data_IF_420260473358
#
_entry.id   IF_420260473358
#
_cell.length_a   1.000
_cell.length_b   1.000
_cell.length_c   1.000
_cell.angle_alpha   90.00
_cell.angle_beta   90.00
_cell.angle_gamma   90.00
#
_symmetry.space_group_name_H-M   'P 1'
#
loop_
_entity.id
_entity.type
_entity.pdbx_description
1 polymer ?
#
# COMPACT_ATOMS: atom_id res chain seq x y z
N UNK A 1 4.68 19.52 -15.03
CA UNK A 1 5.81 19.86 -14.98
C UNK A 1 6.39 18.23 -15.52
N UNK A 2 7.70 18.18 -16.03
CA UNK A 2 8.15 16.87 -16.48
C UNK A 2 9.09 16.26 -15.97
N UNK A 3 8.99 15.26 -15.07
CA UNK A 3 10.20 15.15 -14.37
C UNK A 3 10.98 14.08 -15.37
N UNK A 4 12.20 14.60 -14.50
CA UNK A 4 13.59 14.00 -15.04
C UNK A 4 13.85 12.76 -14.99
N UNK A 5 14.61 12.05 -16.41
CA UNK A 5 15.08 10.81 -16.20
C UNK A 5 16.37 10.95 -15.25
N UNK A 6 16.40 9.75 -14.64
CA UNK A 6 17.85 9.63 -13.49
C UNK A 6 19.04 10.15 -13.96
N UNK A 7 19.33 9.66 -15.69
CA UNK A 7 20.40 10.42 -16.66
C UNK A 7 20.55 11.59 -17.02
N UNK A 8 19.18 12.02 -16.86
CA UNK A 8 19.54 13.93 -16.68
C UNK A 8 19.51 14.45 -15.95
N UNK A 9 19.89 14.19 -14.61
CA UNK A 9 19.73 14.61 -13.28
C UNK A 9 21.30 15.06 -13.47
N UNK A 10 21.82 16.72 -13.01
CA UNK A 10 23.01 16.97 -13.12
C UNK A 10 23.30 17.25 -11.74
N UNK A 11 22.79 17.07 -10.19
CA UNK A 11 23.26 17.00 -9.42
C UNK A 11 22.38 16.13 -8.48
N UNK A 12 22.65 16.06 -6.79
CA UNK A 12 22.45 15.34 -5.79
C UNK A 12 20.63 16.31 -5.80
N UNK A 13 20.97 17.47 -6.04
CA UNK A 13 19.00 18.03 -5.39
C UNK A 13 18.33 18.18 -6.65
N UNK A 14 18.48 17.84 -7.99
CA UNK A 14 17.39 17.21 -9.07
C UNK A 14 17.18 15.69 -8.74
N UNK A 15 18.16 14.91 -7.99
CA UNK A 15 18.07 13.52 -7.48
C UNK A 15 16.67 13.42 -6.68
N UNK A 16 17.15 14.42 -5.52
CA UNK A 16 16.49 14.71 -4.40
C UNK A 16 14.86 15.05 -4.84
N UNK A 17 14.98 16.33 -5.52
CA UNK A 17 13.70 16.70 -5.96
C UNK A 17 12.82 15.35 -6.73
N UNK A 18 13.52 14.71 -7.41
CA UNK A 18 12.71 13.77 -8.41
C UNK A 18 12.42 12.37 -7.25
N UNK A 19 12.89 12.16 -6.93
CA UNK A 19 12.83 11.29 -5.26
C UNK A 19 11.24 11.87 -4.36
N UNK A 20 11.32 12.89 -4.17
CA UNK A 20 10.45 13.69 -3.22
C UNK A 20 9.05 13.54 -3.69
N UNK A 21 8.98 13.91 -5.59
CA UNK A 21 7.99 13.36 -6.08
C UNK A 21 7.36 11.88 -6.26
N UNK A 22 8.19 11.06 -6.33
CA UNK A 22 7.87 9.59 -6.32
C UNK A 22 7.69 9.70 -4.97
N UNK A 23 7.59 10.27 -4.01
CA UNK A 23 7.32 9.78 -2.26
C UNK A 23 5.76 10.35 -2.24
N UNK A 24 5.97 11.41 -3.30
CA UNK A 24 4.28 11.94 -2.80
C UNK A 24 3.19 11.57 -3.54
N UNK A 25 3.71 11.00 -4.41
CA UNK A 25 2.78 10.25 -4.86
C UNK A 25 2.65 8.37 -5.05
N UNK A 26 3.43 7.93 -4.12
CA UNK A 26 2.92 6.55 -3.57
C UNK A 26 2.06 7.31 -2.03
N UNK A 27 2.59 8.12 -1.42
CA UNK A 27 1.91 8.89 -0.46
C UNK A 27 0.27 9.01 -0.69
N UNK A 28 -0.26 9.53 -2.04
CA UNK A 28 -1.15 9.60 -2.17
C UNK A 28 -2.01 8.51 -3.10
N UNK A 29 -1.23 7.51 -3.49
CA UNK A 29 -1.66 6.37 -3.81
C UNK A 29 -2.38 5.51 -2.43
N UNK A 30 -1.41 5.48 -1.77
CA UNK A 30 -1.37 4.73 0.09
C UNK A 30 -2.83 5.35 0.31
N UNK A 31 -3.32 6.75 0.35
CA UNK A 31 -4.18 7.20 0.70
C UNK A 31 -5.20 6.69 0.17
N UNK A 32 -5.41 7.07 -1.17
CA UNK A 32 -6.32 6.41 -2.05
C UNK A 32 -6.35 4.99 -1.75
N UNK A 33 -5.40 3.78 -1.50
CA UNK A 33 -5.92 2.56 -1.41
C UNK A 33 -6.36 2.82 -0.54
N UNK A 34 -6.17 3.47 1.15
CA UNK A 34 -6.91 3.53 2.79
C UNK A 34 -8.04 3.22 1.99
N UNK A 35 -8.68 4.22 1.25
CA UNK A 35 -10.09 4.78 1.16
C UNK A 35 -10.86 3.19 0.64
N UNK A 36 -10.49 2.39 -0.51
CA UNK A 36 -10.70 1.23 -0.63
C UNK A 36 -11.05 0.07 0.48
N UNK A 37 -10.09 0.24 1.36
CA UNK A 37 -10.40 -1.05 2.05
C UNK A 37 -11.41 -0.32 3.16
N UNK A 38 -11.15 1.03 3.56
CA UNK A 38 -12.32 1.45 4.26
C UNK A 38 -14.09 1.33 3.83
N UNK A 39 -13.91 1.50 2.10
CA UNK A 39 -15.36 1.11 1.63
C UNK A 39 -15.36 -0.57 1.63
N UNK A 40 -14.92 -1.65 1.63
CA UNK A 40 -14.45 -2.82 1.88
C UNK A 40 -15.51 -3.08 2.66
N UNK A 41 -15.57 -2.70 4.34
CA UNK A 41 -16.21 -2.86 4.98
C UNK A 41 -17.39 -2.77 5.09
N UNK A 42 -18.36 -2.74 4.47
CA UNK A 42 -19.86 -2.19 4.12
C UNK A 42 -20.09 -3.78 3.41
N UNK A 43 -18.88 -4.31 2.92
CA UNK A 43 -19.28 -5.91 2.31
C UNK A 43 -18.77 -6.76 3.30
N UNK A 44 -18.23 -6.41 4.77
CA UNK A 44 -18.12 -7.61 5.60
C UNK A 44 -19.02 -7.93 6.80
N UNK A 45 -18.89 -8.80 6.62
CA UNK A 45 -20.41 -9.09 7.84
C UNK A 45 -19.55 -10.06 8.93
N UNK A 46 -18.66 -10.18 9.29
CA UNK A 46 -18.04 -10.93 10.78
C UNK A 46 -16.43 -10.64 10.45
N UNK A 47 -16.12 -10.57 11.75
CA UNK A 47 -14.42 -10.51 12.00
C UNK A 47 -13.45 -11.21 10.98
N UNK A 48 -14.17 -12.67 10.54
CA UNK A 48 -13.17 -13.70 10.04
C UNK A 48 -13.25 -12.65 8.28
N UNK A 49 -14.12 -12.44 8.02
CA UNK A 49 -14.51 -11.51 6.85
C UNK A 49 -13.23 -10.16 6.83
N UNK A 50 -12.98 -9.85 8.25
CA UNK A 50 -12.11 -8.60 8.02
C UNK A 50 -10.67 -9.13 8.04
N UNK A 51 -10.73 -10.28 8.83
CA UNK A 51 -8.81 -10.87 8.50
C UNK A 51 -8.92 -11.58 7.47
N UNK A 52 -9.46 -12.38 6.81
CA UNK A 52 -9.21 -12.54 5.24
C UNK A 52 -7.44 -13.10 4.88
N UNK A 53 -7.21 -14.19 5.78
CA UNK A 53 -6.08 -14.84 5.47
C UNK A 53 -5.11 -15.12 4.15
N UNK A 54 -5.94 -16.15 3.72
CA UNK A 54 -5.86 -16.72 2.28
C UNK A 54 -5.41 -15.05 1.26
N UNK A 55 -6.33 -14.66 1.55
CA UNK A 55 -6.39 -13.30 0.09
C UNK A 55 -5.54 -12.61 0.63
N UNK A 56 -4.67 -11.72 2.07
CA UNK A 56 -3.53 -11.44 2.01
C UNK A 56 -2.25 -12.11 1.71
N UNK A 57 -2.06 -13.61 1.96
CA UNK A 57 -1.29 -14.39 1.34
C UNK A 57 -0.87 -14.30 -0.37
N UNK A 58 -2.22 -14.45 -0.80
CA UNK A 58 -2.54 -14.65 -2.68
C UNK A 58 -2.01 -13.48 -2.97
N UNK A 59 -2.41 -12.18 -1.87
CA UNK A 59 -2.32 -10.60 -2.10
C UNK A 59 -0.40 -10.43 -2.28
N UNK A 60 0.58 -11.22 -1.11
CA UNK A 60 1.45 -10.65 -1.03
C UNK A 60 2.39 -11.87 -2.11
N UNK A 61 2.16 -12.91 -2.02
CA UNK A 61 2.98 -13.85 -3.44
C UNK A 61 2.70 -12.73 -5.12
N UNK A 62 2.11 -12.19 -4.89
CA UNK A 62 1.27 -11.05 -6.28
C UNK A 62 2.41 -10.49 -6.26
N UNK A 63 2.70 -9.50 -5.08
CA UNK A 63 3.01 -8.21 -4.77
C UNK A 63 4.99 -8.77 -4.85
N UNK A 64 5.62 -9.86 -4.36
CA UNK A 64 6.82 -10.78 -4.81
C UNK A 64 6.85 -10.51 -5.93
N UNK A 65 5.90 -10.97 -7.27
CA UNK A 65 6.14 -10.99 -8.42
C UNK A 65 6.68 -9.95 -8.81
N UNK A 66 5.80 -8.80 -8.92
CA UNK A 66 5.65 -7.48 -9.55
C UNK A 66 6.70 -6.86 -9.02
N UNK A 67 7.36 -7.39 -7.59
CA UNK A 67 9.09 -6.73 -7.07
C UNK A 67 9.88 -7.18 -8.00
N UNK A 68 10.18 -8.68 -8.58
CA UNK A 68 10.72 -8.79 -9.47
C UNK A 68 10.56 -8.22 -10.83
N UNK A 69 9.63 -8.34 -10.74
CA UNK A 69 9.52 -7.86 -12.37
C UNK A 69 10.06 -6.38 -12.72
N UNK A 70 10.13 -5.57 -11.82
CA UNK A 70 10.95 -4.44 -11.68
C UNK A 70 12.09 -4.18 -11.31
N UNK A 71 12.82 -5.31 -10.81
CA UNK A 71 14.00 -5.20 -9.93
C UNK A 71 14.14 -4.78 -8.89
N UNK A 72 13.36 -5.21 -8.19
CA UNK A 72 13.47 -4.74 -6.62
C UNK A 72 13.17 -5.98 -5.83
N UNK A 73 13.64 -5.87 -4.76
CA UNK A 73 13.92 -7.50 -3.77
C UNK A 73 12.80 -7.48 -3.26
N UNK A 74 12.24 -9.07 -3.69
CA UNK A 74 10.81 -9.06 -3.38
C UNK A 74 10.33 -9.64 -1.92
N UNK A 75 11.53 -9.33 -1.01
CA UNK A 75 11.26 -9.39 0.71
C UNK A 75 11.30 -8.31 1.40
N UNK A 76 11.85 -7.16 0.23
CA UNK A 76 11.38 -5.82 0.76
C UNK A 76 10.56 -5.45 0.56
N UNK A 77 9.30 -5.83 -0.71
CA UNK A 77 8.34 -5.25 -1.11
C UNK A 77 6.91 -6.17 -0.18
N UNK A 78 7.41 -7.10 0.21
CA UNK A 78 5.94 -8.07 1.38
C UNK A 78 6.52 -7.59 2.41
N UNK A 79 7.63 -7.12 2.97
CA UNK A 79 7.47 -6.91 4.19
C UNK A 79 6.89 -5.53 4.28
N UNK A 80 6.74 -4.70 3.16
CA UNK A 80 6.07 -2.80 3.21
C UNK A 80 5.07 -3.50 2.78
N UNK A 81 4.11 -4.13 2.16
CA UNK A 81 2.82 -4.66 1.83
C UNK A 81 2.27 -5.11 3.05
N UNK A 82 3.12 -6.06 4.22
CA UNK A 82 2.95 -7.20 5.07
C UNK A 82 2.81 -5.65 6.13
N UNK A 83 3.49 -4.73 6.58
CA UNK A 83 3.51 -3.84 7.10
C UNK A 83 2.19 -2.66 7.37
N UNK A 84 1.55 -2.66 6.12
CA UNK A 84 0.69 -1.82 5.27
C UNK A 84 -1.14 -2.23 5.56
N UNK A 85 -0.94 -3.64 5.21
CA UNK A 85 -2.08 -4.46 5.38
C UNK A 85 -2.52 -4.51 6.87
N UNK A 86 -1.68 -4.75 7.77
CA UNK A 86 -1.79 -5.11 9.09
C UNK A 86 -2.03 -3.79 9.19
N UNK A 87 -2.01 -2.43 9.17
CA UNK A 87 -2.22 -1.23 9.95
C UNK A 87 -3.63 -1.32 9.76
N UNK A 88 -4.24 -1.46 7.95
CA UNK A 88 -5.29 -1.18 7.62
C UNK A 88 -6.29 -2.23 8.06
N UNK A 89 -5.48 -3.28 8.70
CA UNK A 89 -7.36 -4.15 8.64
C UNK A 89 -7.32 -3.84 10.55
N UNK A 90 -6.22 -2.92 11.12
CA UNK A 90 -6.47 -3.00 12.32
C UNK A 90 -7.51 -1.57 12.41
N UNK A 91 -7.24 -0.76 11.30
CA UNK A 91 -8.03 0.63 11.39
C UNK A 91 -8.99 -0.26 10.55
N UNK A 92 -9.52 -0.67 9.91
CA UNK A 92 -10.90 -1.56 9.78
C UNK A 92 -11.48 -2.00 10.39
N UNK A 93 -10.88 -2.93 11.60
CA UNK A 93 -11.64 -3.38 12.88
C UNK A 93 -12.07 -2.40 13.59
N UNK A 94 -11.69 -0.97 13.77
CA UNK A 94 -11.97 -0.39 14.90
C UNK A 94 -12.87 0.55 14.07
N UNK A 95 -12.96 0.74 12.75
CA UNK A 95 -14.13 1.62 12.05
C UNK A 95 -15.42 0.54 12.04
N UNK A 96 -15.05 -1.11 12.13
CA UNK A 96 -16.74 -1.61 11.81
C UNK A 96 -16.95 -1.68 13.08
N UNK A 97 -16.36 -2.17 14.67
CA UNK A 97 -16.69 -2.32 15.79
C UNK A 97 -17.41 -0.79 15.61
N UNK A 98 -17.16 0.55 15.45
CA UNK A 98 -17.70 1.51 15.78
C UNK A 98 -19.09 1.67 15.13
N UNK A 99 -19.40 1.09 14.34
CA UNK A 99 -20.82 1.54 12.53
C UNK A 99 -21.30 0.32 13.11
N UNK A 100 -21.19 -0.98 13.93
CA UNK A 100 -21.80 -2.07 14.21
C UNK A 100 -22.22 -1.77 15.87
N UNK A 101 -22.18 -0.90 16.41
CA UNK A 101 -22.12 -0.63 18.20
C UNK A 101 -23.62 0.29 17.85
N UNK A 102 -24.16 0.47 17.16
CA UNK A 102 -25.36 1.49 17.20
C UNK A 102 -26.60 0.78 16.67
#
# INVERSE_FOLDING_TARGET
>A
MTSLTPQACTGLDDIRAEIDQIDQAMIRLIGTRRQYVLAATRFKTDATAVSAPERVKTMLEKRRQWATENGVQPDLIEKLYSDLVHHFMKEEMQHWQATQGR
#
